data_IF_474483171861
#
_entry.id   IF_474483171861
#
_cell.length_a   1.000
_cell.length_b   1.000
_cell.length_c   1.000
_cell.angle_alpha   90.00
_cell.angle_beta   90.00
_cell.angle_gamma   90.00
#
_symmetry.space_group_name_H-M   'P 1'
#
loop_
_entity.id
_entity.type
_entity.pdbx_description
1 polymer ?
#
# COMPACT_ATOMS: atom_id res chain seq x y z
N UNK A 1 15.14 11.47 -16.87
CA UNK A 1 14.93 11.46 -15.69
C UNK A 1 13.56 11.70 -16.17
N UNK A 2 12.16 11.22 -15.34
CA UNK A 2 10.60 11.62 -14.90
C UNK A 2 10.45 12.58 -14.01
N UNK A 3 10.12 13.42 -14.88
CA UNK A 3 9.14 14.21 -14.28
C UNK A 3 8.08 14.20 -13.33
N UNK A 4 8.18 14.39 -12.54
CA UNK A 4 6.71 13.86 -11.76
C UNK A 4 5.62 14.96 -11.11
N UNK A 5 4.65 15.17 -12.21
CA UNK A 5 4.05 16.02 -12.03
C UNK A 5 2.51 15.73 -11.38
N UNK A 6 1.79 16.58 -11.51
CA UNK A 6 0.39 16.31 -10.86
C UNK A 6 -0.16 14.65 -11.57
N UNK A 7 -0.49 15.04 -12.34
CA UNK A 7 -0.63 13.66 -13.65
C UNK A 7 -0.71 12.47 -12.92
N UNK A 8 0.70 12.49 -13.24
CA UNK A 8 1.61 11.55 -12.84
C UNK A 8 1.61 11.15 -11.05
N UNK A 9 1.49 11.94 -10.47
CA UNK A 9 1.53 11.81 -8.70
C UNK A 9 -0.06 10.63 -8.74
N UNK A 10 -1.34 11.75 -9.38
CA UNK A 10 -2.56 10.80 -9.38
C UNK A 10 -2.48 9.67 -9.35
N UNK A 11 -2.05 9.18 -10.62
CA UNK A 11 -1.63 7.60 -11.21
C UNK A 11 -0.71 6.79 -9.83
N UNK A 12 0.15 7.52 -9.44
CA UNK A 12 0.61 6.73 -8.47
C UNK A 12 0.15 6.53 -6.49
N UNK A 13 -0.79 7.64 -6.48
CA UNK A 13 -1.93 8.00 -5.26
C UNK A 13 -2.65 6.61 -5.58
N UNK A 14 -3.16 6.00 -6.74
CA UNK A 14 -3.59 4.51 -6.36
C UNK A 14 -3.05 3.41 -6.57
N UNK A 15 -1.51 3.66 -6.03
CA UNK A 15 -0.81 2.57 -5.22
C UNK A 15 -1.19 1.35 -3.57
N UNK A 16 -1.99 2.67 -3.21
CA UNK A 16 -2.09 2.82 -1.88
C UNK A 16 -3.50 2.78 -1.82
N UNK A 17 -4.43 3.75 -2.64
CA UNK A 17 -6.27 3.74 -2.75
C UNK A 17 -6.82 2.61 -3.33
N UNK A 18 -6.54 1.80 -4.28
CA UNK A 18 -7.07 0.77 -4.86
C UNK A 18 -6.87 -0.27 -3.83
N UNK A 19 -5.74 -0.69 -3.06
CA UNK A 19 -5.95 -1.58 -2.10
C UNK A 19 -6.66 -1.46 -1.15
N UNK A 20 -6.67 -0.38 -0.37
CA UNK A 20 -7.42 -0.38 0.68
C UNK A 20 -9.03 0.05 0.26
N UNK A 21 -9.61 0.31 -0.86
CA UNK A 21 -10.71 0.23 -1.19
C UNK A 21 -11.40 -0.97 -1.72
N UNK A 22 -10.15 -2.02 -2.02
CA UNK A 22 -10.65 -3.74 -2.47
C UNK A 22 -10.49 -4.00 -0.77
N UNK A 23 -10.08 -3.87 0.10
CA UNK A 23 -9.97 -4.48 1.77
C UNK A 23 -11.52 -3.89 1.93
N UNK A 24 -11.92 -2.41 1.95
CA UNK A 24 -13.03 -2.39 2.30
C UNK A 24 -14.32 -3.21 1.64
N UNK A 25 -14.16 -3.28 0.66
CA UNK A 25 -15.39 -4.17 -0.42
C UNK A 25 -14.85 -5.46 -0.27
N UNK A 26 -14.30 -6.00 0.22
CA UNK A 26 -13.67 -8.09 1.35
C UNK A 26 -14.45 -7.74 1.87
N UNK A 27 -14.58 -6.84 2.99
CA UNK A 27 -14.63 -6.48 4.35
C UNK A 27 -15.78 -6.30 4.92
N UNK A 28 -16.63 -6.16 3.69
CA UNK A 28 -18.16 -5.62 3.82
C UNK A 28 -19.22 -7.14 3.39
N UNK A 29 -18.57 -8.07 2.34
CA UNK A 29 -18.67 -8.81 2.38
C UNK A 29 -18.60 -10.30 3.28
N UNK A 30 -17.24 -9.90 3.94
CA UNK A 30 -16.86 -11.36 4.24
C UNK A 30 -16.77 -11.34 6.07
N UNK A 31 -16.89 -10.28 6.27
CA UNK A 31 -16.56 -9.17 8.00
C UNK A 31 -17.57 -8.20 8.47
N UNK A 32 -19.13 -8.45 8.33
CA UNK A 32 -19.78 -6.98 8.39
C UNK A 32 -20.10 -6.57 9.30
N UNK A 33 -19.65 -7.40 10.66
CA UNK A 33 -19.03 -6.66 12.02
C UNK A 33 -17.82 -5.99 12.35
N UNK A 34 -17.11 -5.50 11.11
CA UNK A 34 -16.03 -4.60 10.99
C UNK A 34 -17.01 -2.97 10.89
N UNK A 35 -18.23 -3.55 10.07
CA UNK A 35 -18.59 -1.76 9.49
C UNK A 35 -18.29 -1.10 8.21
N UNK A 36 -16.92 -2.15 7.33
CA UNK A 36 -15.96 -1.44 6.62
C UNK A 36 -17.22 -0.84 5.74
N UNK A 37 -16.45 0.44 5.06
CA UNK A 37 -16.89 1.21 4.41
C UNK A 37 -16.03 2.47 3.38
N UNK A 38 -16.35 2.62 2.25
CA UNK A 38 -15.83 3.58 1.35
C UNK A 38 -16.54 4.36 0.67
N UNK A 39 -16.10 5.32 0.32
CA UNK A 39 -16.96 6.54 -0.54
C UNK A 39 -16.00 7.17 -1.39
N UNK A 40 -16.22 7.98 -2.33
CA UNK A 40 -15.52 8.65 -3.43
C UNK A 40 -15.67 9.71 -2.89
N UNK A 41 -14.69 10.56 -2.80
CA UNK A 41 -14.09 12.45 -2.72
C UNK A 41 -13.14 12.55 -3.24
N UNK A 42 -13.51 13.85 -4.01
CA UNK A 42 -12.66 15.01 -4.71
C UNK A 42 -11.82 13.95 -5.45
N UNK A 43 -11.59 12.60 -6.13
CA UNK A 43 -10.95 12.11 -6.71
C UNK A 43 -10.18 10.91 -6.16
N UNK A 44 -10.55 10.70 -4.98
CA UNK A 44 -9.79 9.69 -4.27
C UNK A 44 -10.74 9.36 -3.65
N UNK A 45 -10.56 8.45 -2.25
CA UNK A 45 -11.54 7.59 -1.62
C UNK A 45 -11.38 8.19 -0.31
N UNK A 46 -12.30 7.85 0.34
CA UNK A 46 -12.44 7.73 2.26
C UNK A 46 -12.57 6.31 2.86
N UNK A 47 -11.32 6.05 3.03
CA UNK A 47 -11.61 4.08 3.42
C UNK A 47 -11.63 3.65 4.96
N UNK A 48 -12.58 3.48 5.34
CA UNK A 48 -13.09 2.95 7.06
C UNK A 48 -12.82 1.64 6.75
N UNK A 49 -11.51 0.78 7.47
CA UNK A 49 -11.58 -0.65 7.60
C UNK A 49 -11.63 -1.39 8.64
N UNK A 50 -12.45 -0.57 10.13
CA UNK A 50 -12.18 -1.05 11.42
C UNK A 50 -11.56 -0.23 11.93
N UNK A 51 -11.39 -0.09 13.27
CA UNK A 51 -10.95 0.73 14.64
C UNK A 51 -9.48 0.07 14.59
N UNK A 52 -8.65 0.95 14.60
CA UNK A 52 -7.33 0.30 14.30
C UNK A 52 -6.59 0.01 13.54
N UNK A 53 -7.22 0.12 12.24
CA UNK A 53 -6.69 -0.89 11.37
C UNK A 53 -5.29 0.31 10.28
N UNK A 54 -4.04 -0.24 10.06
CA UNK A 54 -3.61 0.53 9.44
C UNK A 54 -3.88 1.38 8.16
N UNK A 55 -5.36 0.56 7.64
CA UNK A 55 -5.00 1.18 6.00
C UNK A 55 -6.74 2.13 6.06
N UNK A 56 -7.16 2.94 7.42
CA UNK A 56 -8.36 2.89 7.49
C UNK A 56 -8.43 4.70 7.16
N UNK A 57 -7.77 5.22 6.00
CA UNK A 57 -7.90 6.60 5.69
C UNK A 57 -8.20 7.31 4.48
N UNK A 58 -8.35 8.53 4.48
CA UNK A 58 -8.67 9.10 2.77
C UNK A 58 -7.09 9.57 2.23
N UNK A 59 -7.35 8.74 0.94
CA UNK A 59 -6.28 8.91 0.21
C UNK A 59 -6.40 9.11 -1.37
N UNK A 60 -5.45 9.58 -2.15
CA UNK A 60 -5.99 9.84 -3.85
C UNK A 60 -6.54 11.58 -3.82
N UNK A 61 -6.84 12.31 -2.58
CA UNK A 61 -7.75 13.46 -2.95
C UNK A 61 -7.10 14.63 -3.44
N UNK A 62 -8.13 15.55 -4.00
CA UNK A 62 -7.50 16.60 -4.42
C UNK A 62 -6.67 16.67 -5.93
N UNK A 63 -6.40 15.73 -6.48
CA UNK A 63 -5.19 15.67 -7.67
C UNK A 63 -5.64 16.35 -8.96
N UNK A 64 -7.30 15.31 -8.91
CA UNK A 64 -7.89 15.80 -10.15
C UNK A 64 -8.90 17.25 -10.22
N UNK A 65 -9.51 17.55 -8.85
CA UNK A 65 -9.87 18.90 -8.84
C UNK A 65 -9.16 19.50 -7.46
N UNK A 66 -9.33 20.99 -7.18
CA UNK A 66 -9.46 21.53 -6.41
C UNK A 66 -9.69 20.95 -4.88
N UNK A 67 -9.20 20.80 -3.72
CA UNK A 67 -9.96 20.09 -2.31
C UNK A 67 -10.81 21.22 -1.97
N UNK A 68 -11.47 21.50 -1.10
CA UNK A 68 -12.19 22.06 -0.27
C UNK A 68 -12.90 22.35 0.84
N UNK A 69 -13.14 23.24 1.59
CA UNK A 69 -14.04 22.91 2.81
C UNK A 69 -14.72 22.29 2.99
N UNK A 70 -15.18 22.03 1.96
CA UNK A 70 -17.09 20.90 2.34
C UNK A 70 -16.17 19.78 2.10
N UNK A 71 -14.95 19.39 1.14
CA UNK A 71 -14.59 18.04 1.31
C UNK A 71 -14.21 17.44 2.37
N UNK A 72 -13.40 18.67 3.14
CA UNK A 72 -13.30 18.12 4.31
C UNK A 72 -13.95 18.26 5.31
N UNK A 73 -14.90 18.73 5.79
CA UNK A 73 -16.42 18.14 6.56
C UNK A 73 -16.65 17.00 5.96
N UNK A 74 -17.14 16.74 4.45
CA UNK A 74 -17.49 14.93 4.60
C UNK A 74 -16.29 14.05 5.26
N UNK A 75 -14.93 14.59 5.00
CA UNK A 75 -13.93 13.68 5.26
C UNK A 75 -14.68 13.58 7.09
N UNK A 76 -14.71 14.41 7.11
CA UNK A 76 -14.77 14.58 9.12
C UNK A 76 -16.18 13.92 9.02
N UNK A 77 -17.02 14.27 8.55
CA UNK A 77 -18.40 13.29 8.95
C UNK A 77 -18.05 12.41 8.75
N UNK A 78 -17.65 11.65 7.51
CA UNK A 78 -17.42 9.96 7.74
C UNK A 78 -16.87 9.85 8.56
N UNK A 79 -16.18 9.88 9.07
CA UNK A 79 -14.69 8.79 10.18
C UNK A 79 -15.54 9.43 11.35
N UNK A 80 -16.02 10.43 11.75
CA UNK A 80 -16.97 10.49 13.06
C UNK A 80 -18.21 9.38 13.30
N UNK A 81 -18.91 9.12 12.08
CA UNK A 81 -19.91 8.63 11.80
C UNK A 81 -19.68 6.81 11.91
N UNK A 82 -18.42 6.55 12.00
CA UNK A 82 -17.72 5.15 12.42
C UNK A 82 -16.76 5.15 13.55
N UNK A 83 -16.99 6.29 14.31
CA UNK A 83 -16.07 6.83 15.39
C UNK A 83 -14.80 6.33 15.58
N UNK A 84 -14.58 6.82 14.72
CA UNK A 84 -12.57 6.87 13.83
C UNK A 84 -12.15 8.12 13.90
N UNK A 85 -11.56 8.26 14.05
CA UNK A 85 -10.03 9.20 14.06
C UNK A 85 -9.75 9.71 12.34
N UNK A 86 -10.30 10.96 11.69
CA UNK A 86 -10.14 11.19 10.48
C UNK A 86 -8.39 11.31 10.55
N UNK A 87 -8.04 10.29 9.58
CA UNK A 87 -6.83 10.08 8.71
C UNK A 87 -6.40 10.41 7.09
N UNK A 88 -6.02 11.26 6.65
CA UNK A 88 -5.75 12.02 5.36
C UNK A 88 -4.44 11.82 5.15
N UNK A 89 -4.36 11.14 4.03
CA UNK A 89 -2.84 11.54 2.93
C UNK A 89 -2.92 12.55 2.44
N UNK A 90 -1.71 13.18 2.61
CA UNK A 90 -1.67 14.36 1.44
C UNK A 90 -0.49 14.60 0.80
N UNK A 91 -0.36 13.99 -0.73
CA UNK A 91 0.53 14.72 -1.86
C UNK A 91 1.16 15.80 -1.83
N UNK A 92 2.26 16.17 -1.94
CA UNK A 92 2.73 17.32 -1.31
C UNK A 92 2.38 18.43 -3.06
N UNK A 93 2.17 17.82 -4.22
CA UNK A 93 1.70 18.09 -5.22
C UNK A 93 -0.10 18.96 -5.01
N UNK A 94 -0.18 19.48 -4.03
CA UNK A 94 -1.47 20.15 -3.57
C UNK A 94 -1.30 21.18 -4.13
N UNK A 95 -2.28 22.29 -3.72
CA UNK A 95 -2.22 23.44 -3.57
C UNK A 95 -1.93 23.77 -1.91
N UNK A 96 -0.90 24.55 -1.83
CA UNK A 96 -0.52 24.96 -0.14
C UNK A 96 -1.49 25.25 0.50
N UNK A 97 -3.06 25.77 -0.14
CA UNK A 97 -4.00 26.01 0.83
C UNK A 97 -4.11 24.76 1.15
N UNK A 98 -4.69 23.98 0.61
CA UNK A 98 -4.77 22.55 1.02
C UNK A 98 -4.12 22.26 2.97
N UNK A 99 -2.74 22.49 2.28
CA UNK A 99 -2.18 22.31 4.26
C UNK A 99 -2.72 23.73 5.62
N UNK A 100 -2.89 24.47 4.56
CA UNK A 100 -3.37 25.50 5.91
C UNK A 100 -4.50 24.81 6.22
N UNK A 101 -5.32 24.67 5.38
CA UNK A 101 -7.15 23.94 5.78
C UNK A 101 -6.71 22.76 6.68
N UNK A 102 -5.83 22.05 6.36
CA UNK A 102 -5.67 20.87 7.92
C UNK A 102 -5.04 20.87 9.24
N UNK A 103 -4.25 22.55 8.90
CA UNK A 103 -3.60 22.89 10.18
C UNK A 103 -4.54 24.07 10.98
N UNK A 104 -5.62 24.59 10.37
CA UNK A 104 -6.61 25.14 10.95
C UNK A 104 -7.43 24.35 11.59
N UNK A 105 -8.03 23.35 10.69
CA UNK A 105 -8.52 22.30 11.70
C UNK A 105 -8.26 21.39 12.62
N UNK A 106 -7.20 21.58 13.29
CA UNK A 106 -6.01 20.92 14.32
C UNK A 106 -5.37 19.59 13.99
N UNK A 107 -5.68 19.28 12.63
CA UNK A 107 -4.58 17.86 12.20
C UNK A 107 -3.41 17.99 12.69
N UNK A 108 -2.63 17.09 13.37
CA UNK A 108 -1.59 16.52 13.42
C UNK A 108 -0.66 15.83 12.28
N UNK A 109 0.21 15.84 12.45
CA UNK A 109 1.39 15.15 11.34
C UNK A 109 1.36 13.86 12.01
N UNK A 110 0.60 12.38 11.53
CA UNK A 110 1.24 11.50 12.14
C UNK A 110 2.15 10.47 11.36
N UNK A 111 2.25 10.46 9.94
CA UNK A 111 3.04 9.87 9.47
C UNK A 111 3.81 10.74 8.73
N UNK A 112 5.19 10.29 7.93
CA UNK A 112 6.04 10.26 6.47
C UNK A 112 6.31 9.23 6.02
N UNK A 113 5.78 9.17 4.65
CA UNK A 113 6.13 8.38 3.94
C UNK A 113 6.79 9.01 2.19
N UNK A 114 7.57 7.59 1.78
CA UNK A 114 8.22 8.01 0.38
C UNK A 114 7.38 7.15 -0.72
N UNK A 115 7.13 7.86 -1.75
CA UNK A 115 6.29 6.99 -2.50
C UNK A 115 7.66 7.00 -3.44
N UNK A 116 7.69 5.55 -4.02
CA UNK A 116 8.52 5.38 -5.04
C UNK A 116 8.06 4.60 -6.27
N UNK A 117 8.73 5.00 -6.95
CA UNK A 117 8.37 4.33 -8.84
C UNK A 117 9.29 4.33 -9.43
N UNK A 118 9.45 3.37 -10.24
CA UNK A 118 10.34 2.45 -11.06
C UNK A 118 9.22 2.55 -12.82
N UNK A 119 9.52 2.67 -13.31
CA UNK A 119 9.10 2.70 -14.66
C UNK A 119 9.50 1.13 -15.28
N UNK A 120 8.91 0.36 -16.17
CA UNK A 120 9.03 -0.70 -16.22
C UNK A 120 9.35 -0.59 -17.80
N UNK A 121 10.41 -0.82 -18.59
CA UNK A 121 10.61 -0.51 -20.44
C UNK A 121 10.13 -2.05 -20.82
N UNK A 122 9.71 -1.95 -22.02
CA UNK A 122 9.22 -3.05 -22.48
C UNK A 122 10.54 -3.81 -23.26
N UNK A 123 10.11 -5.12 -22.73
CA UNK A 123 11.23 -6.07 -23.40
C UNK A 123 12.66 -6.10 -21.93
N UNK A 124 12.41 -5.04 -21.08
CA UNK A 124 13.57 -6.11 -19.84
C UNK A 124 13.31 -7.47 -19.63
N UNK A 125 14.49 -7.39 -18.89
CA UNK A 125 14.14 -8.86 -18.21
C UNK A 125 14.87 -8.88 -17.00
N UNK A 126 14.13 -9.75 -16.13
CA UNK A 126 14.35 -9.55 -14.60
C UNK A 126 14.36 -11.07 -14.12
N UNK A 127 16.06 -11.13 -13.84
CA UNK A 127 16.78 -12.46 -13.70
C UNK A 127 16.21 -12.81 -12.40
N UNK A 128 15.84 -13.92 -11.88
CA UNK A 128 15.50 -13.99 -10.76
C UNK A 128 16.44 -15.61 -10.09
N UNK A 129 17.14 -14.80 -9.62
CA UNK A 129 18.06 -15.64 -9.53
C UNK A 129 18.29 -16.04 -7.64
N UNK A 130 18.45 -17.04 -6.94
CA UNK A 130 18.67 -17.15 -5.91
C UNK A 130 19.45 -18.27 -5.28
N UNK A 131 20.33 -17.78 -4.22
CA UNK A 131 21.40 -19.05 -3.56
C UNK A 131 20.52 -20.23 -3.21
N UNK A 132 20.34 -21.17 -3.88
CA UNK A 132 19.39 -21.95 -3.35
C UNK A 132 17.74 -21.99 -2.69
N UNK A 133 17.20 -20.88 -2.69
CA UNK A 133 15.92 -20.69 -3.08
C UNK A 133 14.87 -21.00 -4.18
N UNK A 134 13.62 -21.45 -4.08
CA UNK A 134 12.80 -21.17 -5.13
C UNK A 134 11.75 -20.38 -4.71
N UNK A 135 11.53 -19.69 -6.06
CA UNK A 135 10.76 -18.56 -6.42
C UNK A 135 9.80 -19.03 -7.13
N UNK A 136 8.44 -19.05 -6.50
CA UNK A 136 7.67 -19.07 -7.25
C UNK A 136 6.46 -18.43 -7.50
N UNK A 137 5.41 -18.18 -8.06
CA UNK A 137 3.44 -17.98 -7.84
C UNK A 137 3.72 -18.44 -6.58
N UNK A 138 2.57 -17.72 -5.57
CA UNK A 138 1.72 -18.02 -4.62
C UNK A 138 0.27 -18.74 -5.38
N UNK A 139 -0.52 -19.45 -4.86
CA UNK A 139 -1.25 -19.91 -4.96
C UNK A 139 -2.64 -19.71 -3.74
N UNK A 140 -3.61 -19.02 -4.29
CA UNK A 140 -4.72 -18.91 -2.87
C UNK A 140 -5.19 -19.32 -1.97
N UNK A 141 -4.72 -20.76 -1.65
CA UNK A 141 -4.98 -21.62 -0.78
C UNK A 141 -3.75 -21.17 0.10
N UNK A 142 -2.28 -20.70 -0.08
CA UNK A 142 -1.37 -20.09 0.61
C UNK A 142 -1.74 -19.03 1.19
N UNK A 143 -2.93 -18.39 1.05
CA UNK A 143 -2.70 -17.01 1.62
C UNK A 143 -2.72 -16.85 3.44
N UNK A 144 -3.47 -17.55 3.82
CA UNK A 144 -2.97 -17.67 5.78
C UNK A 144 -1.75 -18.36 5.96
N UNK A 145 -0.84 -18.74 5.18
CA UNK A 145 0.81 -18.97 5.21
C UNK A 145 1.21 -17.79 4.69
N UNK A 146 1.64 -17.19 3.41
CA UNK A 146 1.73 -16.70 2.97
C UNK A 146 1.50 -15.18 4.33
N UNK A 147 0.51 -14.92 4.48
CA UNK A 147 0.09 -13.44 5.78
C UNK A 147 0.60 -14.05 6.87
N UNK A 148 1.03 -15.14 7.53
CA UNK A 148 1.51 -15.55 8.58
C UNK A 148 3.23 -15.09 8.51
N UNK A 149 3.63 -15.57 7.17
CA UNK A 149 5.21 -14.71 7.38
C UNK A 149 5.40 -13.25 7.17
N UNK A 150 4.55 -12.81 6.70
CA UNK A 150 4.22 -11.00 7.14
C UNK A 150 4.02 -11.05 8.68
N UNK A 151 3.09 -11.47 9.43
CA UNK A 151 2.96 -11.18 10.58
C UNK A 151 4.08 -11.11 11.33
N UNK A 152 4.57 -12.76 11.15
CA UNK A 152 6.18 -12.79 12.12
C UNK A 152 6.88 -12.11 11.66
N UNK A 153 7.38 -11.55 10.41
CA UNK A 153 8.42 -10.34 9.74
C UNK A 153 8.35 -9.06 10.50
N UNK A 154 6.86 -8.91 10.84
CA UNK A 154 6.70 -7.39 11.41
C UNK A 154 6.49 -7.61 12.97
N UNK A 155 6.16 -8.49 13.11
CA UNK A 155 5.32 -8.62 14.84
C UNK A 155 5.78 -9.87 15.18
N UNK A 156 7.41 -9.82 15.53
CA UNK A 156 7.43 -11.49 15.86
C UNK A 156 6.98 -11.56 17.67
N UNK A 157 6.40 -10.94 18.11
CA UNK A 157 5.80 -11.26 19.38
C UNK A 157 4.26 -11.16 19.22
N UNK A 158 3.78 -11.20 18.28
CA UNK A 158 2.81 -11.24 18.10
C UNK A 158 1.52 -9.84 17.29
N UNK A 159 0.89 -10.05 16.33
CA UNK A 159 0.49 -8.92 15.78
C UNK A 159 -0.89 -8.47 16.13
N UNK A 160 -1.11 -6.99 16.24
CA UNK A 160 -2.36 -6.63 16.72
C UNK A 160 -3.89 -7.20 15.39
N UNK A 161 -4.90 -7.80 16.35
CA UNK A 161 -5.75 -8.06 15.23
C UNK A 161 -6.23 -7.12 14.02
N UNK A 162 -6.44 -6.24 14.02
CA UNK A 162 -6.55 -5.56 12.70
C UNK A 162 -5.54 -5.73 12.00
N UNK A 163 -4.30 -5.72 12.26
CA UNK A 163 -3.68 -6.47 10.88
C UNK A 163 -3.33 -7.71 10.93
N UNK A 164 -3.74 -8.73 11.26
CA UNK A 164 -3.83 -10.09 10.66
C UNK A 164 -4.97 -10.09 10.22
N UNK A 165 -6.21 -9.74 10.40
CA UNK A 165 -6.89 -9.69 9.38
C UNK A 165 -6.67 -8.71 8.18
N UNK A 166 -5.94 -8.36 7.74
CA UNK A 166 -5.19 -7.54 6.38
C UNK A 166 -4.67 -8.71 5.85
N UNK A 167 -3.79 -10.00 6.12
CA UNK A 167 -2.68 -10.46 6.01
C UNK A 167 -3.39 -11.60 4.50
N UNK A 168 -4.44 -12.27 5.04
CA UNK A 168 -5.14 -13.37 4.49
C UNK A 168 -5.98 -12.44 2.95
N UNK A 169 -6.58 -11.70 2.68
CA UNK A 169 -7.78 -10.85 2.35
C UNK A 169 -6.45 -10.76 0.97
N UNK A 170 -5.51 -10.03 1.23
CA UNK A 170 -4.58 -9.04 0.17
C UNK A 170 -3.75 -10.54 -0.63
N UNK A 171 -3.94 -11.65 -0.40
CA UNK A 171 -3.16 -12.75 -1.10
C UNK A 171 -4.32 -13.22 -1.83
N UNK A 172 -5.59 -13.09 -1.14
CA UNK A 172 -6.81 -13.58 -2.80
C UNK A 172 -7.41 -12.74 -3.29
N UNK A 173 -7.09 -11.20 -3.56
CA UNK A 173 -7.76 -10.15 -4.27
C UNK A 173 -7.78 -10.20 -5.26
N UNK A 174 -9.03 -9.92 -5.98
CA UNK A 174 -8.28 -10.14 -7.47
C UNK A 174 -7.76 -9.05 -7.85
N UNK A 175 -6.58 -9.58 -9.31
CA UNK A 175 -5.76 -8.91 -9.63
C UNK A 175 -4.69 -8.80 -8.61
N UNK A 176 -4.61 -9.62 -7.33
CA UNK A 176 -3.53 -9.59 -6.69
C UNK A 176 -2.14 -10.79 -7.20
N UNK A 177 -1.38 -10.28 -7.96
CA UNK A 177 0.03 -10.97 -7.58
C UNK A 177 1.09 -11.31 -6.69
N UNK A 178 0.83 -13.01 -6.21
CA UNK A 178 1.58 -12.89 -5.36
C UNK A 178 2.47 -14.19 -5.68
N UNK A 179 3.80 -14.12 -4.68
CA UNK A 179 4.80 -14.91 -4.85
C UNK A 179 5.57 -15.48 -3.61
N UNK A 180 6.10 -16.49 -3.71
CA UNK A 180 6.51 -17.04 -2.08
C UNK A 180 8.12 -17.49 -2.29
N UNK A 181 8.96 -17.07 -1.67
CA UNK A 181 10.25 -18.00 -1.30
C UNK A 181 10.20 -18.97 -0.72
N UNK A 182 10.94 -20.09 -0.93
CA UNK A 182 10.94 -21.51 -0.38
C UNK A 182 12.51 -21.54 -0.67
N UNK A 183 12.88 -22.42 0.84
CA UNK A 183 13.70 -23.01 1.14
C UNK A 183 13.84 -24.38 1.88
N UNK A 184 14.61 -25.32 1.62
CA UNK A 184 14.24 -26.70 1.26
C UNK A 184 12.93 -27.17 1.72
N UNK A 185 12.06 -26.21 1.04
CA UNK A 185 10.45 -26.80 0.75
C UNK A 185 9.74 -25.96 1.43
N UNK A 186 10.17 -25.09 2.31
CA UNK A 186 9.66 -24.34 3.49
C UNK A 186 9.69 -22.68 2.83
N UNK A 187 8.16 -22.60 3.19
CA UNK A 187 8.21 -21.09 2.56
C UNK A 187 8.76 -20.09 3.60
N UNK A 188 9.78 -19.21 3.36
CA UNK A 188 10.30 -18.49 4.44
C UNK A 188 10.13 -17.10 3.79
N UNK A 189 10.10 -16.88 2.90
CA UNK A 189 9.53 -14.95 2.45
C UNK A 189 8.24 -15.10 1.41
N UNK A 190 7.67 -13.93 1.06
CA UNK A 190 6.76 -13.88 0.44
C UNK A 190 6.96 -11.88 0.07
N UNK A 191 6.04 -12.20 -1.09
CA UNK A 191 5.80 -10.77 -1.70
C UNK A 191 4.63 -11.04 -2.52
N UNK A 192 3.61 -10.01 -2.01
CA UNK A 192 2.59 -9.62 -3.25
C UNK A 192 2.64 -8.00 -3.89
N UNK A 193 1.91 -8.13 -4.93
CA UNK A 193 1.35 -6.84 -5.21
C UNK A 193 -0.24 -6.73 -6.80
N UNK A 194 -1.01 -5.23 -6.69
CA UNK A 194 -2.01 -5.33 -7.21
C UNK A 194 -1.57 -4.95 -8.35
N UNK A 195 -2.12 -5.18 -9.56
CA UNK A 195 -2.37 -4.38 -10.92
C UNK A 195 -3.77 -3.63 -10.73
N UNK A 196 -3.47 -2.37 -11.09
CA UNK A 196 -4.81 -1.59 -11.17
C UNK A 196 -4.14 -1.21 -12.57
N UNK A 197 -5.10 -1.55 -13.38
CA UNK A 197 -4.73 -1.54 -15.30
C UNK A 197 -5.42 -0.22 -15.69
N UNK A 198 -6.27 0.55 -14.90
CA UNK A 198 -7.16 1.99 -15.10
C UNK A 198 -5.71 2.86 -15.22
N UNK A 199 -4.98 3.14 -13.99
CA UNK A 199 -3.57 3.31 -14.27
C UNK A 199 -2.64 2.85 -14.47
N UNK A 200 -2.59 2.00 -15.47
CA UNK A 200 -1.36 1.09 -15.59
C UNK A 200 -0.13 0.91 -14.63
N UNK A 201 -0.28 0.64 -13.20
CA UNK A 201 0.49 0.66 -12.59
C UNK A 201 0.18 -0.52 -11.94
N UNK A 202 1.60 -1.10 -11.28
CA UNK A 202 1.14 -1.94 -10.07
C UNK A 202 1.84 -1.38 -9.02
N UNK A 203 0.97 -1.81 -7.86
CA UNK A 203 1.58 -1.17 -6.16
C UNK A 203 1.86 -2.53 -5.83
N UNK A 204 3.15 -2.40 -5.16
CA UNK A 204 3.92 -3.17 -4.22
C UNK A 204 3.65 -3.41 -3.12
N UNK A 205 3.36 -4.79 -2.69
CA UNK A 205 2.75 -4.64 -1.30
C UNK A 205 3.15 -5.99 -0.61
N UNK A 206 2.47 -6.44 0.64
CA UNK A 206 2.45 -7.62 1.48
C UNK A 206 3.71 -8.11 1.90
N UNK A 207 5.18 -7.74 1.78
CA UNK A 207 6.03 -8.74 1.99
C UNK A 207 6.88 -8.82 3.05
N UNK A 208 7.10 -10.20 3.07
CA UNK A 208 7.96 -10.24 4.23
C UNK A 208 8.79 -11.39 4.07
N UNK A 209 9.88 -11.49 5.49
CA UNK A 209 10.79 -12.19 5.33
C UNK A 209 11.22 -12.99 7.02
N UNK A 210 11.03 -14.43 6.84
CA UNK A 210 11.10 -14.88 8.32
C UNK A 210 12.73 -14.51 8.76
N UNK A 211 12.59 -14.17 9.99
CA UNK A 211 13.91 -13.59 11.06
C UNK A 211 15.33 -14.41 10.17
N UNK A 212 15.25 -15.18 10.44
CA UNK A 212 16.27 -16.06 10.54
C UNK A 212 16.63 -16.47 9.20
N UNK A 213 15.86 -16.49 7.75
CA UNK A 213 16.38 -16.18 6.12
C UNK A 213 16.52 -15.15 6.07
N UNK A 214 16.86 -13.72 6.86
CA UNK A 214 17.03 -12.40 6.31
C UNK A 214 18.56 -12.51 5.75
N UNK A 215 19.13 -11.32 5.10
CA UNK A 215 20.18 -11.16 4.49
C UNK A 215 20.71 -12.37 3.04
N UNK A 216 19.64 -13.21 2.86
CA UNK A 216 20.02 -13.74 1.58
C UNK A 216 19.67 -13.60 0.26
N UNK A 217 18.96 -12.00 0.14
CA UNK A 217 18.87 -11.70 -1.10
C UNK A 217 17.14 -12.07 -1.57
N UNK A 218 16.61 -12.57 -0.63
CA UNK A 218 15.61 -13.37 -1.11
C UNK A 218 14.04 -11.91 -1.24
N UNK A 219 14.08 -11.32 -0.50
CA UNK A 219 13.15 -9.83 -1.01
C UNK A 219 13.28 -9.37 -2.63
N UNK A 220 15.09 -9.03 -2.80
CA UNK A 220 15.43 -9.05 -4.37
C UNK A 220 14.75 -9.53 -4.99
N UNK A 221 14.74 -10.82 -4.82
CA UNK A 221 14.80 -12.03 -5.96
C UNK A 221 12.58 -11.69 -5.75
N UNK A 222 12.31 -11.80 -5.18
CA UNK A 222 10.73 -12.26 -5.68
C UNK A 222 10.32 -10.47 -5.76
N UNK A 223 11.29 -9.37 -5.39
CA UNK A 223 11.09 -8.35 -6.30
C UNK A 223 10.85 -8.20 -7.51
N UNK A 224 11.97 -8.87 -8.08
CA UNK A 224 12.27 -8.86 -9.51
C UNK A 224 11.18 -9.67 -10.24
N UNK A 225 10.90 -11.24 -9.61
CA UNK A 225 9.26 -11.75 -10.04
C UNK A 225 8.08 -11.01 -9.71
N UNK A 226 8.17 -10.40 -8.93
CA UNK A 226 7.01 -9.23 -9.50
C UNK A 226 6.93 -8.07 -10.08
N UNK A 227 8.08 -7.66 -10.28
CA UNK A 227 8.30 -6.51 -12.08
C UNK A 227 8.32 -6.96 -12.95
N UNK A 228 9.03 -8.70 -13.09
CA UNK A 228 8.17 -9.74 -14.44
C UNK A 228 6.92 -9.63 -14.74
N UNK A 229 6.13 -10.27 -13.52
CA UNK A 229 4.95 -10.03 -13.68
C UNK A 229 4.11 -8.38 -14.04
N UNK A 230 4.69 -7.84 -13.37
CA UNK A 230 4.02 -6.33 -13.68
C UNK A 230 4.07 -6.01 -14.76
N UNK A 231 5.08 -6.61 -15.72
CA UNK A 231 5.79 -6.25 -17.20
C UNK A 231 5.13 -7.27 -17.85
N UNK A 232 4.82 -8.15 -17.71
CA UNK A 232 3.94 -9.14 -18.59
C UNK A 232 1.87 -8.55 -18.69
N UNK A 233 1.31 -8.11 -16.89
CA UNK A 233 0.36 -7.65 -16.90
C UNK A 233 0.26 -6.16 -18.01
N UNK A 234 1.19 -5.88 -18.28
CA UNK A 234 1.36 -4.36 -19.16
C UNK A 234 1.22 -3.22 -18.44
N UNK A 235 1.92 -3.35 -17.04
CA UNK A 235 2.03 -2.26 -16.35
C UNK A 235 3.12 -1.33 -16.74
N UNK A 236 2.79 -0.24 -16.60
CA UNK A 236 4.11 1.06 -17.11
C UNK A 236 4.95 1.18 -15.78
N UNK A 237 4.23 1.59 -15.04
CA UNK A 237 5.31 1.85 -13.59
C UNK A 237 4.64 0.32 -12.61
N UNK A 238 5.99 0.24 -11.74
CA UNK A 238 6.32 -0.09 -10.46
C UNK A 238 6.05 0.72 -9.30
N UNK A 239 5.55 0.72 -8.32
CA UNK A 239 4.84 1.87 -7.49
C UNK A 239 4.93 1.18 -6.14
N UNK A 240 5.81 1.54 -5.21
CA UNK A 240 5.70 1.67 -3.43
C UNK A 240 5.28 2.75 -2.87
N UNK A 241 5.05 2.69 -1.82
CA UNK A 241 4.82 3.45 -0.24
C UNK A 241 6.18 2.51 0.93
N UNK A 242 6.80 3.39 1.40
CA UNK A 242 7.53 2.90 2.46
C UNK A 242 7.95 4.31 3.54
N UNK A 243 8.10 3.89 4.79
CA UNK A 243 8.84 4.75 5.49
C UNK A 243 10.57 4.99 5.05
N UNK A 244 11.07 6.42 4.87
CA UNK A 244 12.19 7.05 4.84
C UNK A 244 13.50 6.02 5.80
N UNK A 245 14.16 5.46 5.00
CA UNK A 245 15.97 5.07 5.34
C UNK A 245 15.65 3.50 5.92
N UNK A 246 14.49 3.34 5.65
CA UNK A 246 13.98 1.82 5.31
C UNK A 246 14.63 0.65 4.38
N UNK A 247 14.82 -0.49 5.40
CA UNK A 247 15.68 -1.72 4.36
C UNK A 247 14.47 -2.04 2.89
N UNK A 248 13.65 -1.80 3.12
CA UNK A 248 11.99 -1.77 1.78
C UNK A 248 12.56 -0.88 1.15
N UNK A 249 12.77 0.22 1.72
CA UNK A 249 13.24 1.36 0.76
C UNK A 249 14.25 1.16 -0.48
N UNK A 250 15.51 0.79 0.97
CA UNK A 250 16.85 0.12 0.13
C UNK A 250 16.81 -0.91 -0.96
N UNK A 251 16.01 -1.80 -0.82
CA UNK A 251 15.61 -3.31 -1.78
C UNK A 251 14.90 -2.21 -3.20
N UNK A 252 14.09 -1.28 -3.00
CA UNK A 252 13.31 -0.70 -4.09
C UNK A 252 14.42 0.03 -5.24
N UNK A 253 14.89 0.40 -4.26
CA UNK A 253 16.19 1.57 -4.90
C UNK A 253 17.20 1.08 -5.50
N UNK A 254 17.99 -0.22 -5.03
CA UNK A 254 18.88 -1.41 -5.51
C UNK A 254 17.77 -1.87 -6.99
N UNK A 255 17.34 -1.95 -7.11
CA UNK A 255 16.00 -2.34 -8.32
C UNK A 255 15.87 -1.46 -9.04
N UNK A 256 16.27 -0.06 -8.93
CA UNK A 256 15.86 1.32 -9.74
C UNK A 256 14.68 1.85 -9.27
N UNK A 257 13.92 1.59 -8.32
CA UNK A 257 13.15 2.82 -7.73
C UNK A 257 13.82 3.72 -7.59
N UNK A 258 13.27 4.77 -7.49
CA UNK A 258 12.96 6.41 -7.11
C UNK A 258 12.09 6.89 -6.11
N UNK A 259 12.45 7.65 -5.44
CA UNK A 259 11.61 8.57 -4.32
C UNK A 259 11.33 9.82 -5.53
N UNK A 260 9.49 9.60 -5.80
CA UNK A 260 8.24 10.07 -6.69
C UNK A 260 8.20 11.51 -5.83
N UNK A 261 8.13 11.18 -4.68
CA UNK A 261 7.95 12.09 -3.55
C UNK A 261 7.81 12.02 -2.15
N UNK A 262 7.55 12.81 -0.65
CA UNK A 262 7.33 12.66 0.28
C UNK A 262 5.89 12.54 0.95
N UNK A 263 5.12 12.16 0.78
CA UNK A 263 4.06 12.42 1.32
C UNK A 263 3.34 12.57 2.87
N UNK A 264 2.35 13.16 3.57
CA UNK A 264 2.11 13.29 4.88
C UNK A 264 1.02 12.58 5.48
N UNK A 265 1.01 11.90 6.31
CA UNK A 265 -0.47 11.30 6.93
C UNK A 265 -0.77 12.22 7.96
N UNK A 266 -1.87 12.77 8.18
CA UNK A 266 -2.54 13.66 9.11
C UNK A 266 -3.30 13.30 9.56
N UNK A 267 -3.70 13.30 10.93
CA UNK A 267 -4.45 12.45 11.89
C UNK A 267 -5.49 14.13 12.76
N UNK A 268 -6.62 13.60 12.99
CA UNK A 268 -7.78 14.37 13.81
C UNK A 268 -7.82 13.71 14.69
N UNK A 269 -7.94 13.48 16.12
CA UNK A 269 -8.23 12.48 17.10
C UNK A 269 -9.85 13.46 17.46
N UNK A 270 -10.36 11.76 17.68
CA UNK A 270 -12.44 12.55 18.13
C UNK A 270 -11.72 13.00 19.27
N UNK A 271 -12.80 14.54 19.10
CA UNK A 271 -12.95 15.23 20.76
C UNK A 271 -13.79 14.28 21.91
N UNK A 272 -13.29 14.23 22.80
CA UNK A 272 -13.74 13.31 23.85
C UNK A 272 -14.42 14.00 24.49
N UNK A 273 -15.63 13.27 24.53
CA UNK A 273 -16.88 13.93 24.91
C UNK A 273 -16.86 13.87 26.48
#
# INVERSE_FOLDING_TARGET
MQFVDKVLARRFEACEEMPQVLYARVFQKTRAEIGAAEEEICGGHMIFAGLGSPIGRATGLGLDRPFTVEDLDRVEAFYRSHNAPAQVDLCPLHDPAVFEMFRERGYAIAELNNVLYRRLDPGEQFTVASDGSEIRRGLPQEARELGGIVERAFFPDGAPEAFRDLLTPLYQMDGALTFAAAVDGKMVACGAGLVIPEHRIFAVCGAGTAVEYRGRGLQTALLRARLAAALEAGCEYAVVVTQGGTPSQRNCERLGFRVAYSKVTVIKELEKV
#
